data_IF_914969855084
#
_entry.id   IF_914969855084
#
_cell.length_a   1.000
_cell.length_b   1.000
_cell.length_c   1.000
_cell.angle_alpha   90.00
_cell.angle_beta   90.00
_cell.angle_gamma   90.00
#
_symmetry.space_group_name_H-M   'P 1'
#
loop_
_entity.id
_entity.type
_entity.pdbx_description
1 polymer ?
#
# COMPACT_ATOMS: atom_id res chain seq x y z
N UNK A 1 16.17 -8.42 4.16
CA UNK A 1 16.56 -6.75 3.52
C UNK A 1 18.32 -6.60 3.72
N UNK A 2 18.96 -7.43 4.21
CA UNK A 2 20.57 -7.34 4.23
C UNK A 2 21.18 -6.85 2.71
N UNK A 3 21.23 -7.90 1.55
CA UNK A 3 20.94 -7.45 0.30
C UNK A 3 20.93 -5.65 -0.07
N UNK A 4 20.05 -5.25 0.26
CA UNK A 4 19.39 -3.75 0.21
C UNK A 4 20.20 -3.14 0.95
N UNK A 5 20.87 -3.30 1.96
CA UNK A 5 22.12 -2.39 2.85
C UNK A 5 23.06 -2.72 2.36
N UNK A 6 23.41 -3.72 1.90
CA UNK A 6 24.59 -4.05 1.04
C UNK A 6 25.15 -2.98 -0.08
N UNK A 7 23.77 -3.12 -0.90
CA UNK A 7 23.72 -2.46 -1.94
C UNK A 7 23.79 -0.59 -1.63
N UNK A 8 23.03 -0.31 -1.03
CA UNK A 8 22.35 1.21 -0.69
C UNK A 8 23.19 1.41 1.08
N UNK A 9 24.49 1.42 0.96
CA UNK A 9 24.47 1.41 2.20
C UNK A 9 24.96 2.76 3.28
N UNK A 10 24.75 3.74 2.57
CA UNK A 10 24.43 5.62 3.29
C UNK A 10 23.10 5.70 3.04
N UNK A 11 22.20 5.15 2.35
CA UNK A 11 20.61 5.07 2.00
C UNK A 11 19.95 5.40 3.33
N UNK A 12 18.83 6.07 3.29
CA UNK A 12 17.71 5.78 4.31
C UNK A 12 16.76 5.41 3.85
N UNK A 13 16.25 4.33 4.41
CA UNK A 13 15.32 2.70 3.92
C UNK A 13 14.27 3.37 4.53
N UNK A 14 13.23 3.18 3.40
CA UNK A 14 11.41 2.97 4.23
C UNK A 14 11.09 1.64 3.31
N UNK A 15 10.35 0.54 3.60
CA UNK A 15 10.26 -0.49 3.22
C UNK A 15 8.29 -0.82 3.98
N UNK A 16 7.75 -0.49 2.68
CA UNK A 16 6.26 -1.36 3.60
C UNK A 16 5.93 -2.39 2.36
N UNK A 17 4.98 -3.18 2.95
CA UNK A 17 4.22 -4.18 2.61
C UNK A 17 3.71 -4.67 3.24
N UNK A 18 2.71 -6.29 2.60
CA UNK A 18 1.44 -6.77 3.24
C UNK A 18 2.72 -8.08 3.50
N UNK A 19 2.57 -8.28 4.16
CA UNK A 19 3.83 -9.65 5.28
C UNK A 19 3.03 -10.85 6.01
N UNK A 20 2.95 -11.47 6.00
CA UNK A 20 2.50 -12.66 7.49
C UNK A 20 3.21 -12.78 8.57
N UNK A 21 2.63 -11.88 9.43
CA UNK A 21 3.44 -11.47 11.16
C UNK A 21 4.09 -12.48 11.49
N UNK A 22 5.43 -12.66 12.28
CA UNK A 22 5.74 -13.75 13.14
C UNK A 22 4.94 -13.62 14.33
N UNK A 23 5.59 -15.33 15.28
CA UNK A 23 4.72 -14.96 16.41
C UNK A 23 5.30 -14.22 17.35
N UNK A 24 6.45 -13.63 17.06
CA UNK A 24 7.15 -12.58 18.10
C UNK A 24 6.37 -11.12 17.92
N UNK A 25 5.78 -10.69 17.19
CA UNK A 25 5.33 -9.82 17.15
C UNK A 25 3.89 -9.50 17.70
N UNK A 26 3.66 -11.01 18.67
CA UNK A 26 2.20 -10.94 19.59
C UNK A 26 1.23 -11.67 18.38
N UNK A 27 0.82 -11.88 17.22
CA UNK A 27 0.23 -11.65 16.57
C UNK A 27 -0.04 -13.21 15.59
N UNK A 28 -0.50 -14.47 16.26
CA UNK A 28 -0.67 -15.62 15.99
C UNK A 28 0.73 -16.87 15.11
N UNK A 29 -0.16 -17.86 16.15
CA UNK A 29 1.20 -18.96 16.00
C UNK A 29 0.99 -19.52 14.92
N UNK A 30 1.54 -19.64 13.57
CA UNK A 30 1.34 -20.50 12.66
C UNK A 30 2.82 -21.00 12.14
N UNK A 31 2.86 -22.67 12.05
CA UNK A 31 3.64 -23.57 12.14
C UNK A 31 4.48 -23.83 11.18
N UNK A 32 5.06 -22.46 10.27
CA UNK A 32 5.99 -22.26 8.76
C UNK A 32 7.32 -22.16 9.93
N UNK A 33 8.14 -22.36 9.06
CA UNK A 33 9.84 -22.26 9.14
C UNK A 33 10.39 -20.77 8.13
N UNK A 34 10.11 -20.09 8.33
CA UNK A 34 10.20 -18.50 7.49
C UNK A 34 11.03 -18.16 8.59
N UNK A 35 12.11 -18.20 7.51
CA UNK A 35 13.16 -16.86 7.96
C UNK A 35 12.90 -15.58 8.31
N UNK A 36 13.26 -15.35 9.47
CA UNK A 36 12.28 -14.44 10.69
C UNK A 36 12.91 -12.72 10.20
N UNK A 37 11.77 -12.14 9.63
CA UNK A 37 11.41 -11.34 8.46
C UNK A 37 12.13 -10.42 9.76
N UNK A 38 11.84 -10.08 10.78
CA UNK A 38 12.49 -9.32 12.36
C UNK A 38 13.73 -9.42 11.88
N UNK A 39 14.36 -10.51 12.16
CA UNK A 39 16.30 -10.97 11.99
C UNK A 39 16.49 -10.33 10.55
N UNK A 40 15.79 -10.24 9.59
CA UNK A 40 16.37 -9.63 8.59
C UNK A 40 16.59 -7.83 8.25
N UNK A 41 15.42 -7.79 8.95
CA UNK A 41 15.37 -5.90 9.18
C UNK A 41 16.46 -5.63 10.31
N UNK A 42 16.51 -6.30 11.31
CA UNK A 42 16.98 -6.01 12.35
C UNK A 42 18.66 -6.06 11.56
N UNK A 43 19.26 -7.07 11.15
CA UNK A 43 20.38 -7.43 10.60
C UNK A 43 20.80 -6.29 9.18
N UNK A 44 19.58 -5.05 8.85
CA UNK A 44 19.52 -4.03 8.00
C UNK A 44 19.95 -2.80 8.93
N UNK A 45 19.88 -2.93 10.06
CA UNK A 45 19.52 -2.03 10.92
C UNK A 45 18.12 -1.02 10.73
N UNK A 46 17.28 -1.87 10.38
CA UNK A 46 15.58 -1.09 10.32
C UNK A 46 14.63 -1.52 11.56
N UNK A 47 13.89 -0.21 11.93
CA UNK A 47 13.09 -0.81 13.15
C UNK A 47 11.92 -1.07 12.25
N UNK A 48 10.92 -1.52 13.40
CA UNK A 48 9.02 -1.91 12.35
C UNK A 48 8.54 -0.42 13.51
N UNK A 49 8.43 0.15 12.65
CA UNK A 49 7.57 1.75 12.89
C UNK A 49 6.39 1.85 13.14
N UNK A 50 5.18 0.51 12.87
CA UNK A 50 4.13 0.03 13.32
C UNK A 50 3.48 0.10 14.32
N UNK A 51 1.86 0.86 14.45
CA UNK A 51 1.75 0.64 16.03
C UNK A 51 0.52 -0.86 16.23
N UNK A 52 0.97 -0.96 17.02
CA UNK A 52 0.19 -2.62 16.69
C UNK A 52 -0.34 -2.98 17.70
N UNK A 53 -1.03 -1.91 18.45
CA UNK A 53 -2.41 -2.09 18.69
C UNK A 53 -3.86 -1.60 17.20
N UNK A 54 -2.91 -1.38 16.59
CA UNK A 54 -4.07 -1.15 15.08
C UNK A 54 -3.83 -2.03 14.30
N UNK A 55 -5.15 -2.81 13.74
CA UNK A 55 -5.15 -3.93 12.89
C UNK A 55 -4.99 -2.75 11.18
N UNK A 56 -4.19 -3.71 10.61
CA UNK A 56 -4.18 -2.80 8.84
C UNK A 56 -4.96 -4.22 8.09
N UNK A 57 -5.72 -5.26 8.52
CA UNK A 57 -6.16 -5.92 7.84
C UNK A 57 -7.58 -6.24 8.78
N UNK A 58 -8.84 -5.84 7.79
CA UNK A 58 -10.40 -6.74 8.78
C UNK A 58 -10.50 -7.84 7.98
N UNK A 59 -10.86 -8.38 9.39
CA UNK A 59 -11.38 -10.04 9.14
C UNK A 59 -12.48 -10.18 8.42
N UNK A 60 -12.42 -10.91 7.14
CA UNK A 60 -13.94 -10.67 6.02
C UNK A 60 -14.78 -12.27 6.76
N UNK A 61 -14.79 -12.86 7.59
CA UNK A 61 -15.54 -14.24 8.13
C UNK A 61 -15.58 -13.45 10.02
N UNK A 62 -17.14 -14.16 10.42
CA UNK A 62 -16.89 -14.32 11.82
C UNK A 62 -15.81 -15.20 12.66
N UNK A 63 -14.92 -15.93 11.84
CA UNK A 63 -14.21 -16.70 12.29
C UNK A 63 -12.73 -16.53 12.57
N UNK A 64 -12.50 -14.89 11.49
CA UNK A 64 -11.24 -14.61 11.21
C UNK A 64 -10.97 -13.00 12.33
N UNK A 65 -10.13 -12.86 12.64
CA UNK A 65 -10.09 -11.49 13.54
C UNK A 65 -9.18 -10.93 12.72
N UNK A 66 -9.18 -9.63 13.23
CA UNK A 66 -8.73 -8.58 12.34
C UNK A 66 -6.52 -8.93 13.05
N UNK A 67 -6.27 -8.74 11.42
CA UNK A 67 -4.67 -8.87 12.06
C UNK A 67 -3.75 -7.59 11.45
N UNK A 68 -2.60 -7.53 11.68
CA UNK A 68 -1.56 -6.70 11.44
C UNK A 68 -0.55 -7.55 10.17
N UNK A 69 -0.90 -7.23 8.82
CA UNK A 69 -0.05 -7.85 8.24
C UNK A 69 0.87 -7.01 7.49
N UNK A 70 0.31 -5.95 7.45
CA UNK A 70 0.76 -4.72 6.89
C UNK A 70 2.21 -4.37 7.48
N UNK A 71 3.24 -4.46 7.24
CA UNK A 71 4.63 -4.29 7.95
C UNK A 71 5.31 -3.11 7.33
N UNK A 72 5.98 -1.87 8.04
CA UNK A 72 6.58 -0.69 7.94
C UNK A 72 7.79 -0.82 8.82
N UNK A 73 9.33 -1.22 7.54
CA UNK A 73 10.71 -1.01 8.23
C UNK A 73 11.37 0.04 8.17
N UNK A 74 11.74 0.92 8.54
CA UNK A 74 12.67 2.05 8.02
C UNK A 74 14.00 1.94 9.24
N UNK A 75 14.83 2.66 8.33
CA UNK A 75 15.83 3.58 8.94
C UNK A 75 15.31 4.30 9.94
N UNK A 76 16.18 4.04 11.39
CA UNK A 76 15.84 5.03 12.58
C UNK A 76 15.45 6.30 12.36
N UNK A 77 14.63 7.07 13.01
CA UNK A 77 14.04 8.63 12.64
C UNK A 77 13.94 9.17 11.24
N UNK A 78 13.97 8.20 10.47
CA UNK A 78 13.25 8.61 8.92
C UNK A 78 11.87 8.64 9.12
N UNK A 79 11.10 7.79 9.93
CA UNK A 79 9.73 8.24 9.85
C UNK A 79 9.00 8.91 11.04
N UNK A 80 8.68 10.02 10.67
CA UNK A 80 8.14 10.70 11.86
C UNK A 80 7.24 10.26 12.29
N UNK A 81 5.94 10.36 11.28
CA UNK A 81 4.48 9.64 11.78
C UNK A 81 4.38 8.39 11.04
N UNK A 82 3.82 7.84 11.82
CA UNK A 82 2.92 6.56 11.29
C UNK A 82 1.74 6.41 11.78
N UNK A 83 0.79 5.72 10.76
CA UNK A 83 -0.89 6.14 11.64
C UNK A 83 -1.50 4.78 10.00
N UNK A 84 -2.32 4.02 10.56
CA UNK A 84 -3.15 3.56 10.16
C UNK A 84 -4.54 4.34 9.68
N UNK A 85 -5.20 4.34 8.91
CA UNK A 85 -6.58 4.81 8.58
C UNK A 85 -7.74 4.36 9.43
N UNK A 86 -8.67 4.92 9.58
CA UNK A 86 -9.98 4.59 10.35
C UNK A 86 -11.04 3.69 9.60
N UNK A 87 -10.74 4.02 8.30
CA UNK A 87 -11.60 3.47 7.32
C UNK A 87 -11.06 2.80 5.91
N UNK A 88 -11.24 1.79 5.87
CA UNK A 88 -10.75 0.37 4.81
C UNK A 88 -11.20 1.20 3.56
N UNK A 89 -11.81 2.33 3.10
CA UNK A 89 -12.59 2.75 1.78
C UNK A 89 -12.97 1.51 0.86
N UNK A 90 -13.35 0.50 1.36
CA UNK A 90 -13.76 -0.81 0.83
C UNK A 90 -13.11 -1.87 0.29
N UNK A 91 -11.95 -1.91 1.24
CA UNK A 91 -10.79 -3.13 1.22
C UNK A 91 -11.63 -3.88 2.18
N UNK A 92 -10.49 -4.99 2.34
CA UNK A 92 -10.25 -5.58 3.76
C UNK A 92 -9.00 -4.96 4.49
N UNK A 93 -7.95 -4.46 3.77
CA UNK A 93 -7.12 -3.53 4.23
C UNK A 93 -7.21 -2.16 4.28
N UNK A 94 -6.36 -1.20 5.55
CA UNK A 94 -6.70 -0.07 5.77
C UNK A 94 -5.58 0.91 5.11
N UNK A 95 -5.88 2.10 4.90
CA UNK A 95 -4.74 2.61 4.16
C UNK A 95 -3.85 2.95 5.28
N UNK A 96 -2.38 3.04 5.09
CA UNK A 96 -1.26 3.63 5.92
C UNK A 96 -0.51 4.96 5.63
N UNK A 97 -0.40 5.62 5.88
CA UNK A 97 0.13 7.08 6.25
C UNK A 97 1.24 7.19 6.60
N UNK A 98 2.58 7.43 6.05
CA UNK A 98 3.56 7.79 6.54
C UNK A 98 4.07 8.84 6.50
N UNK A 99 4.62 9.74 7.55
CA UNK A 99 5.46 10.99 7.36
C UNK A 99 6.91 10.73 7.56
N UNK A 100 8.14 11.16 6.01
CA UNK A 100 9.13 10.99 6.72
C UNK A 100 9.82 12.27 7.04
N UNK A 101 11.00 11.83 7.79
CA UNK A 101 11.82 13.10 8.07
C UNK A 101 12.78 13.57 7.13
N UNK A 102 13.23 14.65 7.36
CA UNK A 102 14.09 14.85 5.86
C UNK A 102 13.86 16.44 5.25
N UNK A 103 14.61 16.43 4.46
CA UNK A 103 14.26 17.54 3.64
C UNK A 103 14.11 17.02 1.73
N UNK A 104 12.57 16.93 1.32
CA UNK A 104 12.67 16.49 0.24
C UNK A 104 13.68 17.07 -0.99
N UNK A 105 14.50 16.65 -1.36
CA UNK A 105 15.41 17.36 -2.49
C UNK A 105 14.43 17.45 -3.51
N UNK A 106 14.37 18.62 -4.10
CA UNK A 106 13.29 18.73 -5.21
C UNK A 106 13.66 17.86 -6.18
N UNK A 107 12.87 17.06 -6.53
CA UNK A 107 13.18 15.70 -7.92
C UNK A 107 11.91 16.67 -8.66
N UNK A 108 12.06 17.51 -10.18
CA UNK A 108 11.44 17.57 -11.14
C UNK A 108 10.86 16.03 -11.62
N UNK A 109 10.15 15.17 -11.39
CA UNK A 109 9.50 14.13 -11.86
C UNK A 109 8.55 13.89 -12.47
N UNK A 110 8.32 13.09 -13.71
CA UNK A 110 7.10 13.07 -14.65
C UNK A 110 6.61 11.73 -13.77
N UNK A 111 5.47 11.91 -12.82
CA UNK A 111 4.91 10.38 -12.43
C UNK A 111 3.59 10.44 -13.24
N UNK A 112 3.60 9.24 -13.35
CA UNK A 112 2.40 8.78 -14.17
C UNK A 112 0.96 7.98 -12.75
N UNK A 113 0.20 9.38 -12.39
CA UNK A 113 -0.68 9.25 -11.63
C UNK A 113 -2.26 8.62 -12.08
N UNK A 114 -2.96 7.62 -11.16
CA UNK A 114 -4.30 7.19 -11.88
C UNK A 114 -5.32 7.98 -10.64
N UNK A 115 -6.29 8.81 -11.48
CA UNK A 115 -7.10 9.44 -10.64
C UNK A 115 -8.28 8.24 -10.68
N UNK A 116 -8.56 7.67 -8.93
CA UNK A 116 -9.39 7.12 -8.61
C UNK A 116 -10.53 7.18 -8.65
N UNK A 117 -11.08 8.48 -8.64
CA UNK A 117 -12.41 8.61 -8.90
C UNK A 117 -12.57 8.51 -9.71
N UNK A 118 -12.28 9.52 -10.60
CA UNK A 118 -12.61 9.46 -12.25
C UNK A 118 -12.42 8.07 -12.83
N UNK A 119 -11.48 7.19 -12.56
CA UNK A 119 -11.74 6.00 -12.84
C UNK A 119 -12.84 5.08 -12.40
N UNK A 120 -13.53 5.09 -11.46
CA UNK A 120 -14.76 4.88 -10.94
C UNK A 120 -15.70 5.42 -11.95
N UNK A 121 -15.73 6.47 -12.21
CA UNK A 121 -16.82 7.21 -13.05
C UNK A 121 -16.85 6.60 -14.76
N UNK A 122 -15.51 6.24 -14.93
CA UNK A 122 -15.30 5.70 -16.51
C UNK A 122 -15.90 4.36 -16.06
N UNK A 123 -15.87 3.93 -15.24
CA UNK A 123 -15.98 2.09 -15.05
C UNK A 123 -17.50 2.18 -14.94
N UNK A 124 -18.25 2.89 -14.48
CA UNK A 124 -19.38 2.53 -14.38
C UNK A 124 -20.36 3.71 -15.61
N UNK A 125 -19.83 3.93 -16.29
CA UNK A 125 -19.94 4.95 -17.43
C UNK A 125 -20.96 4.11 -18.30
N UNK A 126 -22.41 3.95 -18.69
CA UNK A 126 -22.87 3.11 -19.80
C UNK A 126 -23.08 2.17 -19.33
N UNK A 127 -23.42 1.45 -17.90
CA UNK A 127 -23.64 0.16 -17.55
C UNK A 127 -25.55 -0.21 -17.53
N UNK A 128 -25.80 -0.92 -18.67
CA UNK A 128 -26.71 -1.66 -18.22
C UNK A 128 -26.19 -2.97 -17.46
N UNK A 129 -26.38 -3.23 -16.65
CA UNK A 129 -26.46 -4.62 -15.86
C UNK A 129 -26.52 -6.02 -16.84
N UNK A 130 -25.49 -6.29 -17.13
CA UNK A 130 -25.40 -7.40 -18.36
C UNK A 130 -25.00 -8.68 -17.40
N UNK A 131 -26.36 -9.32 -16.94
CA UNK A 131 -25.80 -10.56 -16.04
C UNK A 131 -25.43 -11.40 -16.47
N UNK A 132 -25.16 -12.06 -17.62
CA UNK A 132 -24.47 -13.06 -18.50
C UNK A 132 -23.34 -12.82 -19.21
N UNK A 133 -22.01 -13.70 -17.72
CA UNK A 133 -20.88 -13.33 -18.52
C UNK A 133 -20.76 -15.09 -19.01
N UNK A 134 -20.50 -14.12 -21.00
CA UNK A 134 -20.06 -15.16 -21.44
C UNK A 134 -18.23 -14.69 -21.59
N UNK A 135 -17.75 -15.43 -22.79
CA UNK A 135 -16.11 -14.96 -23.23
C UNK A 135 -16.36 -13.83 -23.42
N UNK A 136 -17.33 -12.73 -24.41
CA UNK A 136 -17.17 -11.42 -25.20
C UNK A 136 -17.67 -11.10 -23.78
N UNK A 137 -18.06 -11.16 -22.81
CA UNK A 137 -18.04 -10.41 -21.28
C UNK A 137 -17.33 -9.81 -20.99
N UNK A 138 -15.96 -10.97 -20.89
CA UNK A 138 -14.93 -10.64 -20.42
C UNK A 138 -13.63 -10.06 -21.40
N UNK A 139 -13.76 -9.92 -22.51
CA UNK A 139 -13.08 -9.14 -23.39
C UNK A 139 -13.40 -7.64 -23.32
N UNK A 140 -15.53 -7.37 -23.12
CA UNK A 140 -15.93 -6.00 -23.20
C UNK A 140 -15.74 -5.81 -21.82
N UNK A 141 -15.34 -6.48 -20.90
CA UNK A 141 -14.63 -5.84 -18.99
C UNK A 141 -13.82 -5.48 -19.58
N UNK A 142 -12.58 -6.16 -20.10
CA UNK A 142 -11.17 -6.02 -20.22
C UNK A 142 -10.94 -4.71 -21.13
N UNK A 143 -11.56 -4.61 -22.18
CA UNK A 143 -11.35 -3.32 -22.67
C UNK A 143 -12.48 -1.89 -21.96
N UNK A 144 -13.17 -2.32 -21.31
CA UNK A 144 -13.65 -1.10 -20.48
C UNK A 144 -12.47 -0.75 -19.11
N UNK A 145 -12.20 -1.71 -18.58
CA UNK A 145 -11.02 -1.76 -17.69
C UNK A 145 -9.94 -0.57 -18.46
N UNK A 146 -9.27 -1.01 -19.12
CA UNK A 146 -8.26 -0.44 -20.12
C UNK A 146 -8.92 0.52 -20.13
N UNK A 147 -9.74 1.26 -21.05
CA UNK A 147 -10.43 2.36 -21.50
C UNK A 147 -10.46 3.35 -19.62
N UNK A 148 -10.93 2.81 -18.68
CA UNK A 148 -11.07 3.70 -17.90
C UNK A 148 -9.77 3.75 -17.01
N UNK A 149 -9.05 2.91 -17.18
CA UNK A 149 -7.64 3.03 -16.47
C UNK A 149 -6.76 4.58 -17.24
N UNK A 150 -7.09 4.17 -18.95
CA UNK A 150 -5.95 5.12 -19.50
C UNK A 150 -6.75 6.43 -19.40
N UNK A 151 -7.88 6.71 -19.62
CA UNK A 151 -8.73 7.58 -19.23
C UNK A 151 -8.63 8.40 -18.07
N UNK A 152 -8.24 7.57 -16.92
CA UNK A 152 -8.08 8.30 -15.34
C UNK A 152 -6.34 8.24 -15.48
N UNK A 153 -5.90 8.28 -16.15
CA UNK A 153 -4.05 8.38 -15.96
C UNK A 153 -3.60 9.26 -16.42
N UNK A 154 -3.28 10.47 -15.91
CA UNK A 154 -2.41 11.28 -16.53
C UNK A 154 -1.23 11.92 -15.85
N UNK A 155 -0.06 12.01 -16.31
CA UNK A 155 1.05 12.37 -16.43
C UNK A 155 1.05 13.66 -15.48
N UNK A 156 1.47 13.64 -14.28
CA UNK A 156 1.76 14.95 -13.68
C UNK A 156 3.39 15.33 -13.63
N UNK A 157 3.72 16.48 -13.41
CA UNK A 157 5.05 16.87 -12.97
C UNK A 157 4.95 17.37 -11.23
N UNK A 158 5.40 15.93 -10.73
CA UNK A 158 5.43 16.42 -9.28
C UNK A 158 6.44 18.08 -8.79
N UNK A 159 5.41 19.09 -8.79
CA UNK A 159 5.88 19.86 -7.91
C UNK A 159 5.04 20.14 -6.88
N UNK A 160 5.17 20.95 -5.77
CA UNK A 160 4.92 20.66 -4.64
C UNK A 160 3.00 20.70 -4.16
N UNK A 161 2.36 21.27 -4.97
CA UNK A 161 1.03 20.93 -4.99
C UNK A 161 0.18 20.05 -5.11
N UNK A 162 1.01 18.46 -5.33
CA UNK A 162 0.01 17.08 -4.87
C UNK A 162 -0.50 17.09 -3.44
N UNK A 163 -0.73 17.88 -2.46
CA UNK A 163 -1.24 17.97 -1.70
C UNK A 163 -2.87 18.60 -1.98
N UNK A 164 -2.88 19.53 -2.84
CA UNK A 164 -4.24 19.85 -2.68
C UNK A 164 -4.90 18.43 -3.68
N UNK A 165 -4.83 18.13 -4.28
CA UNK A 165 -5.68 16.84 -4.98
C UNK A 165 -5.86 15.34 -3.89
N UNK A 166 -6.01 15.20 -2.55
CA UNK A 166 -6.31 14.11 -1.70
C UNK A 166 -7.44 15.00 -0.95
N UNK A 167 -7.72 16.35 -1.09
CA UNK A 167 -8.56 17.09 -0.30
C UNK A 167 -10.19 17.46 -0.84
N UNK A 168 -10.31 16.90 -2.07
CA UNK A 168 -11.31 17.68 -2.81
C UNK A 168 -12.47 16.38 -2.89
#
# INVERSE_FOLDING_TARGET
MRQLRALYPRDEVVIGGDSMPSARLGISRHQHPRRNLEESAEDADLILVNDLSCPTRLGQSPSQRDTIPDLTWATPSMVSLWKCDSSSWGSDHYPIWITLSGTARKINKKVRYVDWPRFRELQFFGTERHRNANLDSLTILLNRILIAANGATTVVEVDQDILLLIDT
#
